data_IF_342049143112
#
_entry.id   IF_342049143112
#
_cell.length_a   1.000
_cell.length_b   1.000
_cell.length_c   1.000
_cell.angle_alpha   90.00
_cell.angle_beta   90.00
_cell.angle_gamma   90.00
#
_symmetry.space_group_name_H-M   'P 1'
#
loop_
_entity.id
_entity.type
_entity.pdbx_description
1 polymer ?
#
# COMPACT_ATOMS: atom_id res chain seq x y z
N UNK A 1 -11.99 8.11 -19.93
CA UNK A 1 -12.67 7.36 -19.36
C UNK A 1 -13.64 6.10 -19.90
N UNK A 2 -13.11 5.20 -18.93
CA UNK A 2 -13.59 3.62 -19.73
C UNK A 2 -15.04 3.52 -19.31
N UNK A 3 -15.77 3.02 -20.31
CA UNK A 3 -17.33 2.89 -20.25
C UNK A 3 -17.55 1.67 -19.73
N UNK A 4 -18.06 1.56 -18.49
CA UNK A 4 -18.45 0.25 -17.89
C UNK A 4 -19.51 -0.35 -18.54
N UNK A 5 -19.73 -1.47 -18.73
CA UNK A 5 -21.19 -1.91 -19.33
C UNK A 5 -22.03 -3.14 -17.77
N UNK A 6 -22.58 -2.30 -17.96
CA UNK A 6 -23.91 -3.24 -16.91
C UNK A 6 -25.07 -3.59 -17.60
N UNK A 7 -25.15 -5.27 -17.38
CA UNK A 7 -25.94 -6.22 -17.79
C UNK A 7 -26.65 -6.68 -16.90
N UNK A 8 -27.63 -6.74 -16.84
CA UNK A 8 -29.49 -7.51 -15.96
C UNK A 8 -29.72 -8.56 -16.49
N UNK A 9 -29.66 -9.95 -15.45
CA UNK A 9 -29.35 -11.21 -16.07
C UNK A 9 -30.76 -11.63 -16.87
N UNK A 10 -32.03 -10.86 -16.77
CA UNK A 10 -32.92 -10.92 -17.49
C UNK A 10 -33.00 -11.20 -19.14
N UNK A 11 -31.63 -10.48 -19.66
CA UNK A 11 -31.51 -10.39 -20.85
C UNK A 11 -30.43 -11.27 -21.87
N UNK A 12 -29.55 -11.86 -20.72
CA UNK A 12 -28.77 -12.79 -20.91
C UNK A 12 -29.31 -14.31 -21.97
N UNK A 13 -30.01 -13.98 -22.61
CA UNK A 13 -30.30 -15.44 -23.27
C UNK A 13 -29.36 -15.63 -23.82
N UNK A 14 -29.01 -16.92 -23.53
CA UNK A 14 -27.31 -18.00 -24.55
C UNK A 14 -27.86 -17.35 -25.86
N UNK A 15 -26.82 -16.44 -25.73
CA UNK A 15 -26.70 -15.28 -27.22
C UNK A 15 -25.04 -14.67 -26.26
N UNK A 16 -24.33 -15.46 -26.49
CA UNK A 16 -22.81 -14.91 -26.31
C UNK A 16 -22.62 -14.71 -27.54
N UNK A 17 -22.92 -13.62 -28.21
CA UNK A 17 -22.40 -12.36 -29.16
C UNK A 17 -21.01 -12.15 -27.77
N UNK A 18 -19.77 -12.84 -28.77
CA UNK A 18 -18.39 -12.29 -28.30
C UNK A 18 -18.41 -10.96 -27.62
N UNK A 19 -19.04 -10.82 -26.44
CA UNK A 19 -18.48 -9.71 -25.64
C UNK A 19 -17.38 -9.46 -26.20
N UNK A 20 -17.24 -8.04 -26.64
CA UNK A 20 -15.61 -7.03 -26.63
C UNK A 20 -15.13 -7.03 -25.20
N UNK A 21 -14.52 -8.14 -24.73
CA UNK A 21 -13.95 -8.33 -23.58
C UNK A 21 -12.37 -7.70 -23.20
N UNK A 22 -12.20 -6.99 -24.73
CA UNK A 22 -11.54 -5.94 -24.61
C UNK A 22 -11.40 -4.76 -22.81
N UNK A 23 -12.81 -4.55 -22.74
CA UNK A 23 -12.86 -4.03 -20.96
C UNK A 23 -13.56 -5.23 -20.10
N UNK A 24 -13.09 -5.03 -19.01
CA UNK A 24 -13.64 -5.85 -17.83
C UNK A 24 -15.51 -5.09 -17.65
N UNK A 25 -16.12 -6.94 -17.41
CA UNK A 25 -17.48 -6.38 -17.81
C UNK A 25 -17.77 -6.78 -16.00
N UNK A 26 -19.05 -6.37 -15.78
CA UNK A 26 -19.44 -6.14 -14.10
C UNK A 26 -20.62 -6.88 -14.31
N UNK A 27 -20.86 -8.31 -13.85
CA UNK A 27 -22.49 -8.59 -13.45
C UNK A 27 -22.67 -7.83 -12.01
N UNK A 28 -23.86 -7.32 -12.00
CA UNK A 28 -24.53 -6.81 -11.19
C UNK A 28 -25.85 -7.73 -10.99
N UNK A 29 -26.14 -8.25 -9.66
CA UNK A 29 -27.65 -8.56 -9.45
C UNK A 29 -28.45 -7.41 -8.45
N UNK A 30 -29.53 -7.08 -8.67
CA UNK A 30 -29.92 -6.32 -7.62
C UNK A 30 -29.78 -4.72 -7.43
N UNK A 31 -28.79 -4.92 -8.24
CA UNK A 31 -28.29 -3.30 -8.48
C UNK A 31 -26.86 -3.51 -7.92
N UNK A 32 -25.99 -4.36 -7.20
CA UNK A 32 -25.17 -4.50 -6.49
C UNK A 32 -24.15 -5.51 -7.38
N UNK A 33 -22.79 -5.36 -7.34
CA UNK A 33 -21.55 -5.94 -8.10
C UNK A 33 -21.32 -7.50 -7.84
N UNK A 34 -21.68 -8.62 -8.33
CA UNK A 34 -21.73 -10.01 -8.11
C UNK A 34 -19.97 -10.45 -8.66
N UNK A 35 -20.02 -10.10 -10.19
CA UNK A 35 -18.73 -10.30 -10.43
C UNK A 35 -18.36 -9.78 -11.64
N UNK A 36 -16.88 -9.55 -11.96
CA UNK A 36 -16.12 -9.15 -13.17
C UNK A 36 -15.78 -10.40 -13.97
N UNK A 37 -15.91 -10.25 -15.29
CA UNK A 37 -15.44 -10.97 -16.30
C UNK A 37 -14.73 -10.31 -16.88
N UNK A 38 -13.50 -11.26 -17.14
CA UNK A 38 -12.20 -10.54 -18.04
C UNK A 38 -11.78 -11.72 -19.16
N UNK A 39 -10.94 -11.28 -19.68
CA UNK A 39 -10.19 -11.89 -20.46
C UNK A 39 -9.43 -12.97 -19.73
N UNK A 40 -9.18 -14.02 -20.15
CA UNK A 40 -8.09 -15.34 -19.15
C UNK A 40 -7.00 -14.39 -19.54
N UNK A 41 -6.07 -14.49 -20.37
CA UNK A 41 -4.94 -12.98 -20.28
C UNK A 41 -4.54 -12.17 -19.75
N UNK A 42 -5.64 -11.11 -19.55
CA UNK A 42 -6.01 -9.87 -18.44
C UNK A 42 -5.91 -10.27 -17.21
N UNK A 43 -6.32 -11.83 -16.82
CA UNK A 43 -6.52 -12.21 -15.39
C UNK A 43 -5.03 -12.85 -14.96
N UNK A 44 -4.79 -13.74 -16.21
CA UNK A 44 -3.37 -13.93 -15.65
C UNK A 44 -1.74 -13.25 -15.26
N UNK A 45 -2.41 -11.73 -16.33
CA UNK A 45 -1.32 -11.00 -15.99
C UNK A 45 -1.70 -10.19 -14.45
N UNK A 46 -2.93 -9.81 -14.55
CA UNK A 46 -3.11 -9.23 -12.90
C UNK A 46 -2.39 -10.85 -11.71
N UNK A 47 -2.85 -11.82 -11.75
CA UNK A 47 -1.96 -12.76 -11.10
C UNK A 47 -0.44 -12.80 -11.09
N UNK A 48 0.21 -12.37 -11.94
CA UNK A 48 1.60 -12.57 -12.51
C UNK A 48 2.00 -11.08 -11.56
N UNK A 49 1.35 -9.84 -11.67
CA UNK A 49 1.41 -8.51 -11.00
C UNK A 49 1.43 -8.83 -9.58
N UNK A 50 0.25 -9.68 -8.73
CA UNK A 50 0.16 -9.89 -7.57
C UNK A 50 1.15 -11.06 -6.76
N UNK A 51 1.68 -11.89 -7.83
CA UNK A 51 2.68 -12.33 -6.91
C UNK A 51 3.97 -11.16 -7.10
N UNK A 52 4.27 -11.05 -7.99
CA UNK A 52 5.60 -9.82 -7.91
C UNK A 52 5.57 -8.74 -7.07
N UNK A 53 4.08 -8.33 -6.36
CA UNK A 53 3.85 -7.69 -5.48
C UNK A 53 4.48 -8.14 -4.06
N UNK A 54 3.60 -9.43 -4.07
CA UNK A 54 3.99 -10.17 -2.86
C UNK A 54 5.67 -10.86 -2.33
N UNK A 55 6.46 -10.77 -3.06
CA UNK A 55 7.97 -11.17 -3.81
C UNK A 55 8.76 -9.59 -3.50
N UNK A 56 7.73 -8.14 -3.25
CA UNK A 56 8.78 -7.17 -3.57
C UNK A 56 8.91 -7.15 -1.95
N UNK A 57 7.21 -7.09 -1.42
CA UNK A 57 7.17 -6.93 0.10
C UNK A 57 7.90 -7.74 0.75
N UNK A 58 8.07 -9.13 0.48
CA UNK A 58 8.95 -10.05 1.58
C UNK A 58 10.52 -9.69 1.55
N UNK A 59 10.97 -9.09 0.23
CA UNK A 59 12.38 -8.67 0.17
C UNK A 59 12.16 -7.36 1.06
N UNK A 60 11.93 -6.20 0.58
CA UNK A 60 11.29 -5.21 1.67
C UNK A 60 11.65 -5.44 3.01
N UNK A 61 10.79 -6.33 3.44
CA UNK A 61 10.73 -6.70 4.99
C UNK A 61 12.14 -7.63 5.51
N UNK A 62 12.42 -8.32 4.42
CA UNK A 62 13.90 -8.87 5.42
C UNK A 62 15.10 -7.98 4.95
N UNK A 63 15.10 -6.76 3.90
CA UNK A 63 16.43 -5.29 4.16
C UNK A 63 15.84 -4.89 5.24
N UNK A 64 14.41 -4.44 5.72
CA UNK A 64 14.71 -3.65 7.23
C UNK A 64 15.14 -4.42 7.71
N UNK A 65 14.65 -5.50 8.36
CA UNK A 65 15.29 -6.29 9.34
C UNK A 65 16.61 -6.73 9.59
N UNK A 66 17.48 -6.73 8.44
CA UNK A 66 18.39 -6.11 8.38
C UNK A 66 19.03 -4.93 8.65
N UNK A 67 18.62 -4.39 8.45
CA UNK A 67 19.24 -2.44 8.68
C UNK A 67 18.82 -2.52 10.14
N UNK A 68 18.00 -3.19 10.62
CA UNK A 68 17.80 -2.88 12.31
C UNK A 68 19.08 -3.48 12.68
N UNK A 69 19.19 -4.77 12.66
CA UNK A 69 19.86 -5.42 13.04
C UNK A 69 21.52 -4.81 12.95
N UNK A 70 21.64 -4.34 12.17
CA UNK A 70 22.95 -3.70 11.64
C UNK A 70 23.24 -2.94 12.47
N UNK A 71 21.85 -1.81 12.67
CA UNK A 71 22.04 -0.52 13.62
C UNK A 71 21.86 -0.92 14.98
N UNK A 72 21.13 -1.83 15.56
CA UNK A 72 21.23 -2.66 16.56
C UNK A 72 22.70 -2.78 17.16
N UNK A 73 23.39 -3.41 16.09
CA UNK A 73 24.74 -4.35 16.33
C UNK A 73 25.34 -3.07 16.36
N UNK A 74 25.56 -1.87 15.85
CA UNK A 74 26.39 -1.01 15.83
C UNK A 74 26.38 -0.26 17.37
N UNK A 75 27.76 -0.74 17.87
CA UNK A 75 28.12 0.08 19.07
C UNK A 75 28.26 1.85 19.22
N UNK A 76 26.83 2.00 19.73
CA UNK A 76 26.50 3.45 20.55
C UNK A 76 27.93 3.89 21.16
N UNK A 77 28.68 4.63 20.20
CA UNK A 77 29.60 5.39 21.00
C UNK A 77 28.99 6.17 22.11
N UNK A 78 27.68 6.41 22.01
CA UNK A 78 27.23 7.26 23.35
C UNK A 78 27.25 6.66 24.62
N UNK A 79 27.73 6.79 25.93
CA UNK A 79 27.02 6.58 27.46
C UNK A 79 25.76 6.79 27.26
N UNK A 80 25.04 5.69 28.27
CA UNK A 80 23.96 6.33 28.51
C UNK A 80 23.38 7.87 29.42
N UNK A 81 25.04 8.23 29.80
CA UNK A 81 25.06 9.88 30.36
C UNK A 81 24.79 10.66 29.30
N UNK A 82 25.33 10.26 28.15
CA UNK A 82 25.28 11.09 26.95
C UNK A 82 24.62 11.18 26.32
N UNK A 83 23.75 9.98 26.50
CA UNK A 83 22.16 10.41 25.72
C UNK A 83 21.45 11.37 26.76
N UNK A 84 21.14 10.98 27.54
CA UNK A 84 20.61 11.79 28.75
C UNK A 84 20.80 13.34 28.42
N UNK A 85 21.63 13.12 28.37
CA UNK A 85 22.39 14.91 28.25
C UNK A 85 21.96 15.47 27.00
N UNK A 86 21.82 14.53 25.86
CA UNK A 86 21.48 15.51 24.19
C UNK A 86 19.81 15.36 24.63
N UNK A 87 19.35 14.78 25.74
CA UNK A 87 17.95 14.54 25.26
C UNK A 87 17.50 15.89 26.31
N UNK A 88 18.00 16.24 27.29
CA UNK A 88 18.04 16.96 28.58
C UNK A 88 18.54 18.38 27.77
N UNK A 89 19.62 18.51 26.67
CA UNK A 89 19.47 19.78 26.00
C UNK A 89 18.69 19.78 25.02
N UNK A 90 18.15 19.16 24.23
CA UNK A 90 17.32 19.18 23.53
C UNK A 90 15.17 19.54 23.67
N UNK A 91 15.43 19.06 24.80
CA UNK A 91 13.94 19.50 25.83
C UNK A 91 14.24 21.13 26.54
N UNK A 92 15.55 21.76 27.06
CA UNK A 92 15.79 22.56 26.95
C UNK A 92 15.88 24.03 26.02
N UNK A 93 15.94 22.95 24.88
CA UNK A 93 16.35 24.02 23.93
C UNK A 93 14.93 24.47 23.16
N UNK A 94 14.07 23.20 22.76
CA UNK A 94 12.51 23.51 23.12
C UNK A 94 11.73 24.45 24.34
N UNK A 95 12.23 24.43 25.24
CA UNK A 95 11.70 25.24 26.35
C UNK A 95 11.92 26.55 26.26
N UNK A 96 13.25 26.87 26.06
CA UNK A 96 13.81 28.36 25.55
C UNK A 96 12.92 28.61 24.06
N UNK A 97 12.74 27.97 22.85
CA UNK A 97 12.42 28.52 21.75
C UNK A 97 10.97 28.47 21.89
N UNK A 98 10.46 28.03 22.55
CA UNK A 98 8.83 28.12 23.73
C UNK A 98 8.24 29.92 24.25
N UNK A 99 9.75 30.08 25.10
CA UNK A 99 9.61 31.30 25.85
C UNK A 99 9.73 32.47 25.32
N UNK A 100 10.73 32.26 24.20
CA UNK A 100 11.27 33.13 23.19
C UNK A 100 9.72 33.82 22.15
N UNK A 101 8.96 32.57 21.90
CA UNK A 101 7.81 32.82 21.07
C UNK A 101 6.73 33.75 22.14
N UNK A 102 6.51 33.48 23.07
CA UNK A 102 5.99 34.57 23.84
C UNK A 102 6.31 35.67 24.43
N UNK A 103 7.37 35.58 24.01
CA UNK A 103 7.92 37.44 24.90
C UNK A 103 8.14 38.55 23.91
N UNK A 104 7.93 37.93 22.38
CA UNK A 104 7.38 38.52 21.15
C UNK A 104 5.92 38.79 20.97
#
# INVERSE_FOLDING_TARGET
MAKTLSVAEAAAVYGTAVADLDHPVILQQEGQPLAVIVTFDEYQHWRALAADEAQRRLAGWKSLELLLTETHQRPSDYSAEQIEAEISAAHTEIRKARHDRRGH
#
